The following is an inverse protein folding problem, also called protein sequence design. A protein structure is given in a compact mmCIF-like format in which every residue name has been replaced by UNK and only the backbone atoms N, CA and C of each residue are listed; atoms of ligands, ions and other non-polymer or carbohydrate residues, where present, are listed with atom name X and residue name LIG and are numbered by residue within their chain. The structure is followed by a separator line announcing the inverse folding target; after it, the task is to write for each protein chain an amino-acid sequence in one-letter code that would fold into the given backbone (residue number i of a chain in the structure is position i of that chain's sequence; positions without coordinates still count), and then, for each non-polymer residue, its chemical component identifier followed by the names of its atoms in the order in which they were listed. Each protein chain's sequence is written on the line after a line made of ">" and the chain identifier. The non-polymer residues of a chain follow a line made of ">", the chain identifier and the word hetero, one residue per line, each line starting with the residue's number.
data_IF_799067289629
#
_entry.id   IF_799067289629
#
_cell.length_a   1.000
_cell.length_b   1.000
_cell.length_c   1.000
_cell.angle_alpha   90.00
_cell.angle_beta   90.00
_cell.angle_gamma   90.00
#
_symmetry.space_group_name_H-M   'P 1'
#
loop_
_entity.id
_entity.type
_entity.pdbx_description
1 polymer ?
#
# COMPACT_ATOMS: atom_id res chain seq x y z
N UNK A 1 8.70 -1.63 4.14
CA UNK A 1 8.49 -0.66 5.45
C UNK A 1 8.59 0.25 5.39
N UNK A 2 7.76 1.50 5.88
CA UNK A 2 8.13 2.76 5.76
C UNK A 2 7.93 3.48 7.00
N UNK A 3 9.25 4.36 7.44
CA UNK A 3 8.85 4.88 8.94
C UNK A 3 7.86 5.49 9.41
N UNK A 4 7.91 4.97 10.48
CA UNK A 4 7.03 5.26 11.39
C UNK A 4 6.93 6.93 12.29
N UNK A 5 6.20 7.51 11.76
CA UNK A 5 6.25 8.86 12.15
C UNK A 5 5.19 9.14 13.21
N UNK A 6 5.32 10.44 13.69
CA UNK A 6 4.52 11.22 15.15
C UNK A 6 2.86 11.35 13.75
N UNK A 7 1.84 11.31 14.70
CA UNK A 7 0.56 11.83 14.28
C UNK A 7 0.54 13.58 13.71
N UNK A 8 0.36 13.16 12.41
CA UNK A 8 0.32 15.02 11.72
C UNK A 8 2.08 15.08 11.00
N UNK A 9 2.50 14.31 10.87
CA UNK A 9 4.18 14.51 10.04
C UNK A 9 3.96 13.45 9.10
N UNK A 10 3.05 12.40 8.98
CA UNK A 10 2.60 11.53 8.16
C UNK A 10 1.65 11.86 6.82
N UNK A 11 2.07 11.12 5.56
CA UNK A 11 1.49 11.45 4.50
C UNK A 11 0.16 10.95 4.51
N UNK A 12 -0.97 10.89 3.56
CA UNK A 12 -2.20 10.45 3.66
C UNK A 12 -1.49 8.93 3.47
N UNK A 13 -2.68 7.98 4.18
CA UNK A 13 -2.57 6.86 4.16
C UNK A 13 -2.32 5.76 2.73
N UNK A 14 -3.04 6.29 1.85
CA UNK A 14 -2.72 5.48 0.30
C UNK A 14 -1.56 6.19 0.04
N UNK A 15 -0.93 7.04 0.12
CA UNK A 15 0.21 7.13 0.03
C UNK A 15 1.09 6.28 0.54
N UNK A 16 1.42 6.84 1.64
CA UNK A 16 2.02 5.32 2.91
C UNK A 16 1.51 4.12 2.24
N UNK A 17 0.47 3.98 1.86
CA UNK A 17 0.53 2.26 2.32
C UNK A 17 0.88 2.06 0.31
N UNK A 18 0.68 2.46 -0.52
CA UNK A 18 1.50 2.15 -2.36
C UNK A 18 2.82 2.62 -1.90
N UNK A 19 3.37 3.27 -1.00
CA UNK A 19 4.90 3.10 -0.79
C UNK A 19 5.53 2.40 0.29
N UNK A 20 5.12 2.16 0.94
CA UNK A 20 5.33 0.38 1.52
C UNK A 20 5.18 -1.23 0.66
N UNK A 21 3.82 -0.87 -0.19
CA UNK A 21 3.96 -1.91 -1.11
C UNK A 21 5.04 -2.24 -2.14
N UNK A 22 5.15 -1.15 -3.26
CA UNK A 22 6.39 -1.09 -3.62
C UNK A 22 7.49 -1.02 -3.30
N UNK A 23 7.89 -0.74 -2.37
CA UNK A 23 9.26 -1.35 -1.71
C UNK A 23 9.37 -2.62 -1.47
N UNK A 24 8.11 -3.10 -0.68
CA UNK A 24 8.28 -4.68 -0.70
C UNK A 24 8.23 -5.49 -1.73
N UNK A 25 7.46 -5.31 -2.95
CA UNK A 25 7.64 -6.05 -4.16
C UNK A 25 9.33 -5.43 -5.05
N UNK A 26 9.70 -4.11 -4.52
CA UNK A 26 11.50 -3.66 -4.59
C UNK A 26 12.23 -5.16 -4.44
N UNK A 27 11.88 -5.17 -3.36
CA UNK A 27 12.87 -6.16 -2.22
C UNK A 27 13.01 -7.37 -2.60
N UNK A 28 11.16 -8.15 -2.94
CA UNK A 28 11.23 -9.80 -3.62
C UNK A 28 11.87 -9.38 -5.00
N UNK A 29 12.00 -8.55 -5.63
CA UNK A 29 11.91 -8.36 -7.23
C UNK A 29 10.87 -8.60 -8.44
N UNK A 30 9.78 -8.81 -7.42
CA UNK A 30 8.52 -9.16 -7.73
C UNK A 30 7.77 -7.57 -8.81
N UNK A 31 7.55 -7.85 -10.04
CA UNK A 31 6.11 -7.15 -10.30
C UNK A 31 4.79 -6.94 -9.82
N UNK A 32 4.33 -6.24 -9.72
CA UNK A 32 2.81 -6.36 -9.51
C UNK A 32 1.83 -7.21 -9.96
N UNK A 33 2.13 -7.00 -11.52
CA UNK A 33 1.10 -7.68 -12.41
C UNK A 33 1.21 -9.16 -11.78
N UNK A 34 2.11 -9.99 -11.19
CA UNK A 34 2.02 -11.16 -11.13
C UNK A 34 1.45 -11.54 -9.08
N UNK A 35 0.88 -10.42 -8.47
CA UNK A 35 0.20 -10.61 -7.07
C UNK A 35 -1.28 -11.18 -7.41
N UNK A 36 -1.69 -12.39 -7.29
CA UNK A 36 -2.74 -12.46 -7.75
C UNK A 36 -3.54 -12.27 -6.51
N UNK A 37 -3.34 -11.50 -5.09
CA UNK A 37 -4.38 -11.63 -4.46
C UNK A 37 -3.83 -10.59 -3.28
N UNK A 38 -4.67 -9.62 -3.10
CA UNK A 38 -3.47 -8.87 -1.50
C UNK A 38 -4.86 -8.08 -0.60
N UNK A 39 -4.03 -8.94 0.92
CA UNK A 39 -5.10 -8.44 1.96
C UNK A 39 -4.12 -7.05 2.52
N UNK A 40 -5.45 -6.13 2.75
CA UNK A 40 -4.58 -5.11 3.69
C UNK A 40 -5.48 -4.69 4.90
N UNK A 41 -5.14 -4.46 5.87
CA UNK A 41 -5.20 -4.85 7.13
C UNK A 41 -5.61 -2.93 7.95
N UNK A 42 -6.35 -2.66 7.95
CA UNK A 42 -6.30 -1.26 8.77
C UNK A 42 -7.29 -1.02 9.61
N UNK A 43 -7.34 -0.31 10.76
CA UNK A 43 -8.20 -0.14 11.99
C UNK A 43 -8.84 0.92 11.61
N UNK A 44 -8.53 2.08 11.18
CA UNK A 44 -9.33 3.24 11.15
C UNK A 44 -9.31 3.67 9.51
N UNK A 45 -10.81 3.77 8.91
CA UNK A 45 -11.27 4.30 7.90
C UNK A 45 -12.38 3.67 6.42
N UNK A 46 -12.68 4.30 6.17
CA UNK A 46 -13.55 3.63 5.27
C UNK A 46 -13.79 2.47 4.30
N UNK A 47 -14.60 1.55 4.02
CA UNK A 47 -14.81 0.32 3.26
C UNK A 47 -13.73 0.87 2.31
N UNK A 48 -13.18 -0.36 1.83
CA UNK A 48 -11.88 -0.21 0.57
C UNK A 48 -10.71 0.91 0.81
N UNK A 49 -10.59 1.44 1.86
CA UNK A 49 -9.16 2.40 2.11
C UNK A 49 -7.91 1.58 1.44
N UNK A 50 -7.92 0.14 1.63
CA UNK A 50 -6.95 -1.02 1.15
C UNK A 50 -7.10 -1.03 -0.84
N UNK A 51 -8.26 -0.80 -1.57
CA UNK A 51 -8.13 -0.69 -2.79
C UNK A 51 -7.08 0.52 -3.05
N UNK A 52 -7.92 2.06 -2.12
CA UNK A 52 -7.71 2.99 -2.44
C UNK A 52 -6.10 3.30 -2.06
N UNK A 53 -5.22 2.42 -1.69
CA UNK A 53 -3.85 2.27 -0.81
C UNK A 53 -3.23 1.53 -2.62
N UNK A 54 -3.71 0.60 -2.75
CA UNK A 54 -2.87 -0.22 -3.89
C UNK A 54 -3.03 0.36 -5.32
N UNK A 55 -4.37 0.50 -5.52
CA UNK A 55 -4.42 1.22 -7.24
C UNK A 55 -3.02 1.61 -7.30
N UNK A 56 -3.08 2.83 -6.97
CA UNK A 56 -1.57 3.46 -7.37
C UNK A 56 -0.14 2.70 -7.53
N UNK A 57 -0.33 1.67 -6.66
CA UNK A 57 1.04 0.12 -7.00
C UNK A 57 0.62 -0.31 -8.49
N UNK A 58 -0.10 -0.50 -8.97
CA UNK A 58 -0.61 -1.26 -9.99
C UNK A 58 -2.23 -1.68 -10.27
N UNK A 59 -2.57 -2.28 -11.30
CA UNK A 59 -4.43 -2.66 -11.61
C UNK A 59 -3.89 -3.59 -12.40
N UNK A 60 -4.89 -4.60 -12.08
CA UNK A 60 -4.43 -5.74 -13.29
C UNK A 60 -6.28 -6.22 -13.28
N UNK A 61 -7.15 -5.28 -13.37
CA UNK A 61 -8.80 -5.26 -13.90
C UNK A 61 -8.34 -5.73 -15.29
#
# INVERSE_FOLDING_TARGET
>A
MIPFVKPGANAPYHVMGAEAAKLALADAGLDYGKVQQAYVGYVYGDSTCGQRALYPVGMTG
#
